data_IF_132996981910
#
_entry.id   IF_132996981910
#
_cell.length_a   1.000
_cell.length_b   1.000
_cell.length_c   1.000
_cell.angle_alpha   90.00
_cell.angle_beta   90.00
_cell.angle_gamma   90.00
#
_symmetry.space_group_name_H-M   'P 1'
#
loop_
_entity.id
_entity.type
_entity.pdbx_description
1 polymer ?
#
# COMPACT_ATOMS: atom_id res chain seq x y z
N UNK A 1 28.80 -23.17 28.91
CA UNK A 1 28.84 -23.00 28.08
C UNK A 1 28.17 -24.22 27.08
N UNK A 2 27.59 -24.21 26.09
CA UNK A 2 26.81 -25.53 26.01
C UNK A 2 27.81 -25.94 24.87
N UNK A 3 27.65 -27.49 24.78
CA UNK A 3 28.58 -28.41 24.00
C UNK A 3 28.59 -28.45 22.48
N UNK A 4 30.11 -27.97 22.17
CA UNK A 4 29.64 -27.76 20.53
C UNK A 4 29.11 -29.02 19.73
N UNK A 5 29.01 -30.08 20.13
CA UNK A 5 28.32 -30.72 19.26
C UNK A 5 27.04 -31.22 19.91
N UNK A 6 25.75 -30.84 18.97
CA UNK A 6 24.45 -31.07 19.06
C UNK A 6 23.77 -32.24 18.60
N UNK A 7 22.80 -32.54 19.09
CA UNK A 7 22.28 -33.66 18.51
C UNK A 7 21.12 -33.34 17.75
N UNK A 8 20.86 -34.15 16.66
CA UNK A 8 20.29 -33.64 15.68
C UNK A 8 18.87 -33.15 15.92
N UNK A 9 18.04 -31.98 15.22
CA UNK A 9 16.97 -31.89 15.89
C UNK A 9 16.03 -32.00 15.13
N UNK A 10 14.47 -32.21 15.83
CA UNK A 10 12.93 -32.70 14.86
C UNK A 10 12.25 -31.38 14.83
N UNK A 11 12.38 -30.19 14.25
CA UNK A 11 11.86 -29.25 13.94
C UNK A 11 10.53 -29.58 13.85
N UNK A 12 9.43 -28.38 13.95
CA UNK A 12 7.80 -28.53 13.96
C UNK A 12 8.03 -28.12 12.22
N UNK A 13 6.87 -28.88 11.56
CA UNK A 13 5.99 -27.84 10.32
C UNK A 13 5.97 -26.81 9.84
N UNK A 14 5.70 -26.40 9.42
CA UNK A 14 4.98 -25.06 8.80
C UNK A 14 3.88 -24.54 8.96
N UNK A 15 2.70 -23.86 8.73
CA UNK A 15 1.33 -23.90 9.02
C UNK A 15 0.53 -25.01 7.40
N UNK A 16 1.25 -24.44 6.33
CA UNK A 16 0.80 -25.25 4.61
C UNK A 16 1.26 -26.88 5.25
N UNK A 17 1.34 -27.11 6.12
CA UNK A 17 1.58 -28.83 5.96
C UNK A 17 0.43 -29.62 6.26
N UNK A 18 -0.85 -29.37 5.64
CA UNK A 18 -1.79 -29.96 5.78
C UNK A 18 -2.36 -30.67 4.42
N UNK A 19 -3.24 -32.04 5.43
CA UNK A 19 -3.33 -32.91 3.95
C UNK A 19 -4.67 -32.55 3.14
N UNK A 20 -5.52 -31.32 3.76
CA UNK A 20 -6.56 -31.28 3.00
C UNK A 20 -6.90 -29.47 3.40
N UNK A 21 -7.33 -29.25 2.47
CA UNK A 21 -7.76 -27.74 2.63
C UNK A 21 -6.58 -26.82 2.82
N UNK A 22 -5.41 -26.98 1.51
CA UNK A 22 -4.55 -26.09 1.60
C UNK A 22 -4.07 -25.83 -0.48
N UNK A 23 -5.51 -25.45 -0.66
CA UNK A 23 -4.65 -24.91 -2.03
C UNK A 23 -4.21 -23.39 -1.50
N UNK A 24 -3.19 -23.93 -2.94
CA UNK A 24 -2.29 -22.77 -3.30
C UNK A 24 -3.15 -21.57 -3.85
N UNK A 25 -3.79 -21.65 -4.24
CA UNK A 25 -4.71 -20.33 -5.15
C UNK A 25 -4.89 -19.64 -3.69
N UNK A 26 -6.11 -19.88 -2.46
CA UNK A 26 -6.22 -19.15 -1.49
C UNK A 26 -5.42 -18.68 -0.42
N UNK A 27 -3.74 -19.01 -0.73
CA UNK A 27 -2.44 -18.55 0.07
C UNK A 27 -1.37 -18.08 -0.83
N UNK A 28 -1.64 -17.85 -1.92
CA UNK A 28 -1.22 -17.18 -2.96
C UNK A 28 -0.79 -15.48 -3.18
N UNK A 29 -0.13 -14.76 -1.64
CA UNK A 29 -0.22 -13.48 -1.44
C UNK A 29 0.57 -12.74 -2.69
N UNK A 30 1.18 -13.40 -3.53
CA UNK A 30 1.72 -12.97 -4.68
C UNK A 30 0.90 -12.33 -5.58
N UNK A 31 -0.37 -13.31 -5.77
CA UNK A 31 -1.50 -12.45 -6.72
C UNK A 31 -2.22 -12.29 -6.37
N UNK A 32 -2.26 -11.77 -5.01
CA UNK A 32 -3.21 -10.85 -4.33
C UNK A 32 -2.33 -9.07 -4.38
N UNK A 33 -1.53 -9.34 -5.21
CA UNK A 33 -0.86 -7.99 -5.09
C UNK A 33 -1.50 -7.04 -6.48
N UNK A 34 -2.55 -5.95 -6.34
CA UNK A 34 -2.94 -5.22 -7.73
C UNK A 34 -1.88 -4.42 -7.95
N UNK A 35 -1.97 -3.65 -9.54
CA UNK A 35 -1.31 -2.42 -9.49
C UNK A 35 -1.87 -1.17 -8.51
N UNK A 36 -1.01 0.02 -8.67
CA UNK A 36 -1.32 1.10 -7.61
C UNK A 36 -2.93 2.05 -8.02
N UNK A 37 -3.48 2.28 -7.24
CA UNK A 37 -4.52 3.02 -7.82
C UNK A 37 -4.20 4.61 -7.90
N UNK A 38 -4.62 4.90 -8.79
CA UNK A 38 -4.21 6.17 -9.46
C UNK A 38 -5.08 7.38 -9.20
N UNK A 39 -4.98 8.21 -7.79
CA UNK A 39 -5.64 8.88 -7.78
C UNK A 39 -6.04 10.17 -8.19
N UNK A 40 -5.07 11.01 -9.12
CA UNK A 40 -5.09 11.68 -10.00
C UNK A 40 -4.01 11.73 -11.34
N UNK A 41 -4.11 12.48 -12.35
CA UNK A 41 -3.54 12.40 -13.84
C UNK A 41 -3.72 13.71 -14.16
N UNK A 42 -2.24 13.77 -14.64
CA UNK A 42 -2.17 15.26 -15.40
C UNK A 42 -2.69 14.87 -16.87
N UNK A 43 -2.99 13.94 -17.56
CA UNK A 43 -3.86 13.51 -19.15
C UNK A 43 -4.49 13.79 -18.89
N UNK A 44 -5.54 14.41 -20.00
CA UNK A 44 -6.91 13.81 -20.31
C UNK A 44 -6.77 12.61 -20.76
N UNK A 45 -7.33 11.66 -20.15
CA UNK A 45 -7.46 10.25 -21.27
C UNK A 45 -8.53 10.89 -22.39
N UNK A 46 -7.98 10.58 -23.72
CA UNK A 46 -8.41 10.59 -24.50
C UNK A 46 -9.08 9.40 -24.98
N UNK A 47 -10.82 9.09 -24.78
CA UNK A 47 -11.38 7.71 -24.97
C UNK A 47 -10.61 7.02 -26.14
N UNK A 48 -9.93 5.69 -26.12
CA UNK A 48 -9.66 5.08 -27.32
C UNK A 48 -11.27 5.55 -27.97
N UNK A 49 -10.52 6.03 -29.66
CA UNK A 49 -12.08 6.33 -30.54
C UNK A 49 -12.29 7.55 -31.46
N UNK A 50 -11.54 8.59 -31.05
CA UNK A 50 -11.50 9.60 -31.70
C UNK A 50 -10.56 10.16 -32.54
N UNK A 51 -10.86 9.77 -33.63
CA UNK A 51 -10.05 10.63 -34.64
C UNK A 51 -10.02 11.71 -35.08
N UNK A 52 -8.82 12.28 -35.52
CA UNK A 52 -8.35 13.21 -35.35
C UNK A 52 -8.31 14.32 -36.43
N UNK A 53 -9.90 14.98 -36.38
CA UNK A 53 -10.06 16.20 -36.85
C UNK A 53 -9.78 17.37 -36.70
N UNK A 54 -8.47 18.00 -37.50
CA UNK A 54 -8.31 19.51 -37.87
C UNK A 54 -8.97 20.56 -37.41
N UNK A 55 -8.26 21.71 -37.01
CA UNK A 55 -8.15 23.07 -37.07
C UNK A 55 -9.78 23.91 -36.13
N UNK A 56 -9.42 25.04 -35.75
CA UNK A 56 -9.92 26.72 -35.82
C UNK A 56 -10.72 26.73 -34.29
N UNK A 57 -9.66 27.92 -33.03
CA UNK A 57 -10.41 28.85 -32.87
C UNK A 57 -10.57 28.38 -31.26
N UNK A 58 -10.26 29.17 -30.49
CA UNK A 58 -11.14 30.29 -29.49
C UNK A 58 -11.23 29.79 -28.06
N UNK A 59 -10.45 30.52 -27.47
CA UNK A 59 -10.51 30.56 -25.62
C UNK A 59 -11.30 29.59 -24.68
N UNK A 60 -9.84 29.33 -24.12
CA UNK A 60 -9.97 28.49 -22.63
C UNK A 60 -10.79 29.92 -21.38
N UNK A 61 -12.34 29.45 -21.41
CA UNK A 61 -13.25 30.26 -20.64
C UNK A 61 -12.47 29.83 -19.14
N UNK A 62 -11.68 30.59 -18.12
CA UNK A 62 -11.24 30.27 -16.99
C UNK A 62 -13.06 30.18 -16.21
N UNK A 63 -13.06 29.17 -16.31
CA UNK A 63 -14.05 28.46 -14.83
C UNK A 63 -13.77 28.84 -13.78
N UNK A 64 -13.91 30.06 -13.03
CA UNK A 64 -13.02 30.01 -11.69
C UNK A 64 -13.86 28.58 -11.20
N UNK A 65 -13.07 28.46 -10.40
CA UNK A 65 -13.06 26.88 -9.53
C UNK A 65 -13.66 28.07 -7.88
N UNK A 66 -14.68 27.74 -7.69
CA UNK A 66 -15.45 27.81 -6.48
C UNK A 66 -14.59 27.36 -5.51
N UNK A 67 -13.28 27.73 -4.53
CA UNK A 67 -12.75 26.48 -3.29
C UNK A 67 -13.86 26.38 -2.17
N UNK A 68 -14.42 24.91 -2.28
CA UNK A 68 -15.02 24.76 -0.95
C UNK A 68 -13.73 24.40 -0.22
N UNK A 69 -14.03 25.35 1.36
CA UNK A 69 -12.79 25.24 2.03
C UNK A 69 -12.92 23.62 3.03
N UNK A 70 -12.06 22.54 1.98
CA UNK A 70 -11.58 21.61 2.45
C UNK A 70 -10.51 21.54 3.87
N UNK A 71 -10.77 20.65 5.16
CA UNK A 71 -10.02 20.83 5.86
C UNK A 71 -8.50 19.94 5.45
N UNK A 72 -7.15 20.54 5.91
CA UNK A 72 -6.32 19.84 5.82
C UNK A 72 -6.21 18.24 6.41
N UNK A 73 -6.11 17.07 5.60
CA UNK A 73 -5.42 16.01 5.79
C UNK A 73 -3.99 15.77 6.20
N UNK A 74 -3.61 14.91 6.85
CA UNK A 74 -2.19 14.45 7.15
C UNK A 74 -2.59 13.16 7.11
N UNK A 75 -1.22 12.71 6.58
CA UNK A 75 -0.99 10.90 6.18
C UNK A 75 -1.11 10.11 6.99
N UNK A 76 -1.13 10.38 8.03
CA UNK A 76 -1.06 9.50 9.23
C UNK A 76 -1.87 9.90 10.83
N UNK A 77 -2.24 9.55 11.75
CA UNK A 77 -2.66 10.11 13.20
C UNK A 77 -0.64 10.77 13.60
N UNK A 78 -1.16 11.65 14.51
CA UNK A 78 -0.11 12.39 15.19
C UNK A 78 0.28 11.30 15.69
N UNK A 79 2.19 10.79 15.83
CA UNK A 79 2.69 9.69 16.92
C UNK A 79 2.41 9.81 18.12
N UNK A 80 1.56 9.02 19.24
CA UNK A 80 2.07 9.48 20.21
C UNK A 80 3.73 9.69 21.10
N UNK A 81 3.65 9.96 21.75
CA UNK A 81 4.64 10.40 22.91
C UNK A 81 4.81 9.27 23.70
N UNK A 82 6.31 8.60 23.09
CA UNK A 82 6.77 7.55 23.89
C UNK A 82 6.95 7.83 25.47
N UNK A 83 6.29 7.47 26.36
CA UNK A 83 6.65 7.21 27.78
C UNK A 83 8.15 6.30 27.95
N UNK A 84 9.00 7.08 29.31
CA UNK A 84 10.47 6.57 29.56
C UNK A 84 9.76 5.30 29.99
N UNK A 85 10.79 4.49 30.35
CA UNK A 85 11.38 3.31 30.87
C UNK A 85 10.86 3.28 32.41
N UNK A 86 9.95 2.14 32.95
CA UNK A 86 9.86 1.64 34.02
C UNK A 86 11.00 1.20 34.77
N UNK A 87 11.48 0.14 34.35
CA UNK A 87 12.73 -0.43 35.00
C UNK A 87 13.78 -0.06 35.42
N UNK A 88 14.55 1.07 34.16
CA UNK A 88 15.69 1.91 34.85
C UNK A 88 15.61 2.71 33.92
N UNK A 89 14.53 3.95 34.14
CA UNK A 89 14.67 4.97 33.60
C UNK A 89 15.72 6.28 33.47
N UNK A 90 16.85 5.95 34.13
CA UNK A 90 17.89 6.51 34.20
C UNK A 90 19.18 5.55 34.36
N UNK A 91 20.48 5.43 33.46
CA UNK A 91 21.57 5.17 33.96
C UNK A 91 21.80 5.56 35.01
#
# INVERSE_FOLDING_TARGET
VLSRTQPPPRLPVGPSHKFADNYYCGRDGRREAFPPIVVATGQKTIAAGAQAGREVGLSCHCSAVTTAEKKPVTPGPVLKKWEISKDQPYL
#
